data_IF_044302053947
#
_entry.id   IF_044302053947
#
_cell.length_a   1.000
_cell.length_b   1.000
_cell.length_c   1.000
_cell.angle_alpha   90.00
_cell.angle_beta   90.00
_cell.angle_gamma   90.00
#
_symmetry.space_group_name_H-M   'P 1'
#
loop_
_entity.id
_entity.type
_entity.pdbx_description
1 polymer ?
#
# COMPACT_ATOMS: atom_id res chain seq x y z
N UNK A 1 44.34 -10.06 -32.88
CA UNK A 1 44.65 -9.15 -31.73
C UNK A 1 43.61 -8.06 -31.28
N UNK A 2 42.91 -7.07 -32.49
CA UNK A 2 41.74 -6.50 -32.23
C UNK A 2 40.35 -7.29 -31.32
N UNK A 3 40.28 -8.89 -31.49
CA UNK A 3 38.74 -9.27 -31.26
C UNK A 3 39.02 -9.60 -30.16
N UNK A 4 40.78 -10.28 -29.44
CA UNK A 4 40.78 -10.59 -27.64
C UNK A 4 40.88 -9.15 -27.31
N UNK A 5 41.27 -7.99 -27.89
CA UNK A 5 41.08 -6.73 -27.26
C UNK A 5 39.75 -6.08 -26.55
N UNK A 6 38.92 -6.69 -27.85
CA UNK A 6 37.48 -5.82 -27.62
C UNK A 6 36.77 -7.09 -26.58
N UNK A 7 37.12 -8.64 -26.40
CA UNK A 7 36.92 -10.01 -26.06
C UNK A 7 37.98 -8.97 -24.61
N UNK A 8 38.72 -8.45 -24.21
CA UNK A 8 39.14 -8.35 -22.61
C UNK A 8 38.90 -7.01 -22.41
N UNK A 9 38.29 -5.81 -22.94
CA UNK A 9 37.74 -5.07 -22.88
C UNK A 9 35.84 -5.17 -22.22
N UNK A 10 35.68 -6.14 -22.98
CA UNK A 10 34.34 -6.43 -22.78
C UNK A 10 34.20 -7.20 -21.46
N UNK A 11 35.15 -8.05 -20.89
CA UNK A 11 35.26 -8.85 -19.74
C UNK A 11 36.00 -7.94 -18.66
N UNK A 12 36.58 -6.78 -19.02
CA UNK A 12 37.02 -6.09 -17.79
C UNK A 12 36.35 -4.81 -17.66
N UNK A 13 34.93 -4.66 -18.63
CA UNK A 13 33.97 -3.49 -18.61
C UNK A 13 32.89 -3.41 -17.18
N UNK A 14 32.74 -4.51 -16.22
CA UNK A 14 32.13 -4.83 -15.21
C UNK A 14 33.46 -4.03 -14.16
N UNK A 15 34.47 -4.31 -13.83
CA UNK A 15 35.47 -3.57 -12.74
C UNK A 15 35.79 -2.51 -13.14
N UNK A 16 35.66 -2.05 -14.45
CA UNK A 16 35.83 -0.26 -14.50
C UNK A 16 35.10 0.43 -14.46
N UNK A 17 33.32 -0.32 -15.22
CA UNK A 17 32.31 0.89 -14.99
C UNK A 17 31.50 0.86 -13.36
N UNK A 18 31.65 -0.10 -12.85
CA UNK A 18 30.97 -0.71 -11.89
C UNK A 18 30.82 0.16 -10.89
N UNK A 19 32.49 1.21 -10.77
CA UNK A 19 32.12 2.12 -9.69
C UNK A 19 31.62 3.44 -9.78
N UNK A 20 32.25 3.95 -11.41
CA UNK A 20 31.72 5.33 -11.64
C UNK A 20 29.98 5.18 -11.62
N UNK A 21 29.37 3.92 -12.38
CA UNK A 21 28.06 3.78 -12.54
C UNK A 21 27.46 3.54 -10.99
N UNK A 22 27.80 2.97 -9.73
CA UNK A 22 27.09 2.67 -8.37
C UNK A 22 27.34 4.51 -7.88
N UNK A 23 28.04 4.87 -8.33
CA UNK A 23 28.40 6.72 -8.01
C UNK A 23 27.07 7.43 -8.21
N UNK A 24 26.60 7.18 -9.63
CA UNK A 24 25.71 7.76 -10.49
C UNK A 24 24.72 7.12 -9.93
N UNK A 25 23.98 6.07 -9.81
CA UNK A 25 23.18 5.51 -9.31
C UNK A 25 23.09 6.05 -7.82
N UNK A 26 24.01 5.80 -6.82
CA UNK A 26 23.81 6.74 -5.18
C UNK A 26 23.28 8.62 -5.66
N UNK A 27 23.83 9.24 -6.90
CA UNK A 27 23.34 10.54 -6.69
C UNK A 27 22.25 10.57 -6.85
N UNK A 28 22.01 9.78 -8.10
CA UNK A 28 20.31 9.85 -8.09
C UNK A 28 19.89 9.78 -7.34
N UNK A 29 19.35 8.02 -6.74
CA UNK A 29 18.94 8.42 -5.10
C UNK A 29 18.86 8.94 -4.11
N UNK A 30 20.26 9.65 -3.88
CA UNK A 30 20.30 10.89 -3.22
C UNK A 30 19.28 11.90 -3.36
N UNK A 31 19.36 12.15 -4.76
CA UNK A 31 18.87 13.06 -5.08
C UNK A 31 17.00 13.40 -5.42
N UNK A 32 16.52 12.32 -5.11
CA UNK A 32 15.23 11.71 -5.47
C UNK A 32 14.29 11.00 -4.05
N UNK A 33 15.62 10.97 -2.80
CA UNK A 33 15.11 10.44 -2.11
C UNK A 33 15.52 11.63 -0.79
N UNK A 34 16.49 12.54 -1.26
CA UNK A 34 16.44 13.59 0.12
C UNK A 34 17.45 13.34 1.12
N UNK A 35 18.46 12.46 0.79
CA UNK A 35 19.13 11.45 1.39
C UNK A 35 20.14 11.72 1.23
N UNK A 36 21.75 10.74 2.21
CA UNK A 36 22.72 10.06 1.02
C UNK A 36 22.64 8.63 1.33
N UNK A 37 23.12 8.03 -0.05
CA UNK A 37 22.96 6.50 -0.19
C UNK A 37 24.33 5.69 -0.62
N UNK A 38 24.95 4.90 -0.09
CA UNK A 38 26.06 4.58 -0.58
C UNK A 38 25.57 3.07 -0.88
N UNK A 39 25.50 2.83 -2.50
CA UNK A 39 26.27 1.53 -2.94
C UNK A 39 27.59 0.93 -3.71
N UNK A 40 27.85 -0.22 -2.21
CA UNK A 40 29.25 -0.79 -3.01
C UNK A 40 29.27 -1.28 -4.61
N UNK A 41 28.64 -1.98 -4.94
CA UNK A 41 28.94 -2.10 -6.42
C UNK A 41 27.65 -1.81 -7.89
N UNK A 42 28.05 -2.07 -9.04
CA UNK A 42 27.12 -2.42 -9.60
C UNK A 42 27.39 -3.83 -10.49
N UNK A 43 27.07 -5.13 -10.74
CA UNK A 43 27.05 -6.33 -11.11
C UNK A 43 25.78 -6.39 -12.31
N UNK A 44 26.62 -7.49 -13.01
CA UNK A 44 25.55 -8.09 -14.09
C UNK A 44 25.89 -8.20 -15.62
N UNK A 45 24.76 -8.76 -16.18
CA UNK A 45 24.86 -8.40 -17.88
C UNK A 45 24.40 -7.51 -18.53
N UNK A 46 24.96 -6.53 -18.78
CA UNK A 46 24.28 -5.52 -19.72
C UNK A 46 22.98 -5.53 -21.02
N UNK A 47 23.01 -7.04 -21.46
CA UNK A 47 21.95 -7.51 -22.50
C UNK A 47 20.55 -8.00 -21.42
N UNK A 48 20.77 -7.97 -20.68
CA UNK A 48 19.39 -8.93 -19.68
C UNK A 48 19.35 -8.87 -18.18
N UNK A 49 20.29 -8.38 -17.45
CA UNK A 49 20.46 -8.26 -16.12
C UNK A 49 21.36 -7.06 -15.68
N UNK A 50 20.45 -6.91 -14.24
CA UNK A 50 21.83 -5.52 -13.82
C UNK A 50 21.62 -5.81 -12.55
N UNK A 51 22.51 -5.89 -11.72
CA UNK A 51 22.85 -6.32 -9.92
C UNK A 51 22.87 -4.65 -9.32
N UNK A 52 22.38 -4.83 -8.17
CA UNK A 52 22.68 -3.62 -7.46
C UNK A 52 23.13 -4.44 -6.22
N UNK A 53 24.28 -4.15 -5.41
CA UNK A 53 24.89 -5.06 -4.38
C UNK A 53 25.07 -3.55 -3.61
N UNK A 54 24.61 -4.04 -2.18
CA UNK A 54 25.03 -3.56 -0.75
C UNK A 54 24.45 -1.84 -0.80
N UNK A 55 22.92 -1.90 -0.83
CA UNK A 55 23.01 -0.45 -0.49
C UNK A 55 22.72 -0.41 0.94
N UNK A 56 22.98 1.01 1.69
CA UNK A 56 22.82 1.57 2.69
C UNK A 56 22.79 3.52 2.77
N UNK A 57 21.73 3.81 3.49
CA UNK A 57 21.61 4.52 4.20
C UNK A 57 22.55 5.40 4.59
N UNK A 58 23.52 6.46 4.24
CA UNK A 58 24.52 7.20 5.21
C UNK A 58 23.58 8.11 5.94
N UNK A 59 22.84 8.84 5.49
CA UNK A 59 22.56 9.86 6.32
C UNK A 59 20.93 10.02 5.52
N UNK A 60 20.33 9.73 6.39
CA UNK A 60 18.51 9.84 6.68
C UNK A 60 18.21 10.87 5.71
N UNK A 61 17.17 11.26 4.99
CA UNK A 61 16.27 12.37 4.61
C UNK A 61 15.97 13.44 5.99
N UNK A 62 16.24 14.54 5.70
CA UNK A 62 15.77 15.20 6.76
C UNK A 62 14.40 16.03 7.12
N UNK A 63 13.34 15.32 5.89
CA UNK A 63 12.12 15.42 5.58
C UNK A 63 11.70 14.33 4.80
N UNK A 64 10.20 14.15 5.39
CA UNK A 64 9.63 13.07 4.63
C UNK A 64 9.53 11.59 5.59
N UNK A 65 8.87 10.46 5.25
CA UNK A 65 8.50 9.19 5.73
C UNK A 65 10.02 8.36 5.76
N UNK A 66 10.44 8.99 4.75
CA UNK A 66 11.81 7.33 4.77
C UNK A 66 13.27 8.14 5.91
N UNK A 67 13.13 6.74 6.99
CA UNK A 67 13.95 6.81 7.94
C UNK A 67 15.44 5.97 7.37
N UNK A 68 15.30 5.14 6.78
CA UNK A 68 16.27 3.73 6.53
C UNK A 68 15.85 2.97 5.54
N UNK A 69 16.84 2.94 4.67
CA UNK A 69 16.57 2.05 3.44
C UNK A 69 18.03 1.28 3.35
N UNK A 70 18.52 -0.14 3.12
CA UNK A 70 19.40 -0.87 3.26
C UNK A 70 18.82 -2.16 2.32
N UNK A 71 19.67 -2.60 1.33
CA UNK A 71 19.07 -3.95 0.84
C UNK A 71 20.89 -4.56 0.61
N UNK A 72 21.03 -5.53 0.51
CA UNK A 72 22.07 -6.79 0.17
C UNK A 72 21.73 -6.77 -1.60
N UNK A 73 20.99 -6.96 -2.14
CA UNK A 73 21.08 -7.09 -3.45
C UNK A 73 19.86 -6.53 -4.10
N UNK A 74 19.55 -5.77 -5.11
CA UNK A 74 18.64 -5.60 -6.01
C UNK A 74 18.53 -6.52 -7.41
N UNK A 75 18.17 -7.04 -7.88
CA UNK A 75 18.58 -7.79 -9.41
C UNK A 75 17.30 -7.80 -10.46
N UNK A 76 17.66 -6.91 -11.36
CA UNK A 76 16.50 -6.32 -12.55
C UNK A 76 16.83 -7.26 -13.72
N UNK A 77 16.35 -8.09 -14.10
CA UNK A 77 15.82 -9.00 -15.50
C UNK A 77 14.93 -8.12 -16.57
N UNK A 78 15.42 -8.38 -17.39
CA UNK A 78 15.02 -7.15 -18.71
C UNK A 78 15.57 -7.39 -20.12
N UNK A 79 14.76 -7.08 -21.19
CA UNK A 79 15.09 -7.01 -22.59
C UNK A 79 15.68 -6.04 -23.10
N UNK A 80 16.82 -5.83 -23.74
CA UNK A 80 17.70 -5.09 -23.86
C UNK A 80 16.93 -4.56 -25.39
N UNK A 81 16.35 -5.20 -26.01
CA UNK A 81 16.02 -4.68 -27.54
C UNK A 81 14.34 -4.53 -26.93
N UNK A 82 13.66 -4.43 -26.20
CA UNK A 82 12.91 -3.84 -25.68
C UNK A 82 12.82 -2.36 -25.17
N UNK A 83 14.27 -2.15 -24.00
CA UNK A 83 14.38 -1.01 -23.44
C UNK A 83 14.95 -0.22 -24.99
N UNK A 84 15.23 -0.57 -25.61
CA UNK A 84 15.96 0.01 -26.64
C UNK A 84 14.78 0.89 -27.94
N UNK A 85 13.37 0.00 -27.59
CA UNK A 85 12.53 0.66 -28.18
C UNK A 85 11.64 2.27 -27.94
N UNK A 86 10.31 2.29 -28.41
CA UNK A 86 9.62 3.15 -28.23
C UNK A 86 8.87 3.10 -26.53
N UNK A 87 9.33 1.92 -26.16
CA UNK A 87 8.24 1.86 -24.76
C UNK A 87 9.50 1.24 -24.04
N UNK A 88 10.86 1.73 -23.39
CA UNK A 88 11.88 1.30 -22.32
C UNK A 88 10.99 0.36 -21.36
N UNK A 89 10.04 0.94 -20.46
CA UNK A 89 9.55 0.55 -19.30
C UNK A 89 9.24 -0.87 -19.24
N UNK A 90 8.39 -1.85 -20.68
CA UNK A 90 7.95 -2.77 -21.26
C UNK A 90 8.99 -4.00 -21.15
N UNK A 91 10.60 -3.26 -21.18
CA UNK A 91 11.51 -4.28 -21.44
C UNK A 91 11.94 -4.63 -19.62
N UNK A 92 11.44 -4.10 -18.94
CA UNK A 92 11.91 -5.04 -17.52
C UNK A 92 10.95 -5.88 -17.24
N UNK A 93 11.41 -7.35 -17.10
CA UNK A 93 10.74 -8.66 -16.81
C UNK A 93 10.32 -8.93 -14.93
N UNK A 94 11.43 -8.37 -14.55
CA UNK A 94 11.44 -8.62 -13.30
C UNK A 94 12.23 -7.59 -12.28
N UNK A 95 12.06 -7.75 -11.11
CA UNK A 95 13.04 -6.85 -10.03
C UNK A 95 12.78 -7.89 -8.89
N UNK A 96 13.83 -8.66 -8.41
CA UNK A 96 13.95 -8.69 -7.53
C UNK A 96 14.70 -8.42 -6.45
N UNK A 97 14.56 -7.89 -5.50
CA UNK A 97 15.25 -7.46 -3.77
C UNK A 97 15.38 -8.04 -3.15
N UNK A 98 16.59 -8.14 -1.88
CA UNK A 98 16.71 -8.78 -1.12
C UNK A 98 17.64 -8.47 -0.10
N UNK A 99 16.90 -8.78 1.03
CA UNK A 99 17.87 -7.93 2.16
C UNK A 99 17.38 -6.93 2.45
N UNK A 100 16.31 -6.40 2.00
CA UNK A 100 14.95 -4.84 2.24
C UNK A 100 15.34 -4.80 4.11
N UNK A 101 15.97 -3.57 4.20
CA UNK A 101 16.14 -3.38 5.48
C UNK A 101 14.76 -2.03 4.93
N UNK A 102 13.84 -1.41 5.28
CA UNK A 102 13.30 -0.39 4.72
C UNK A 102 12.41 -0.45 6.07
N UNK A 103 12.77 1.04 6.93
CA UNK A 103 11.98 2.22 8.21
C UNK A 103 11.86 3.30 7.39
N UNK A 104 10.26 3.38 7.44
CA UNK A 104 9.37 4.40 7.45
C UNK A 104 9.03 4.84 8.55
N UNK A 105 8.35 6.14 8.88
CA UNK A 105 7.85 6.45 9.86
C UNK A 105 6.97 7.93 9.45
N UNK A 106 5.98 7.52 9.55
CA UNK A 106 4.57 8.49 8.84
C UNK A 106 4.51 9.74 9.96
N UNK A 107 5.12 9.96 11.33
CA UNK A 107 5.17 10.78 11.57
C UNK A 107 6.14 11.53 11.85
N UNK A 108 7.17 11.62 11.28
CA UNK A 108 7.88 12.08 10.83
C UNK A 108 6.74 13.96 9.95
N UNK A 109 7.60 15.25 9.67
CA UNK A 109 7.23 16.43 9.34
C UNK A 109 7.14 16.09 7.96
N UNK A 110 6.11 15.94 6.83
CA UNK A 110 5.90 16.17 5.87
C UNK A 110 6.76 17.14 5.40
N UNK A 111 7.39 17.72 3.93
CA UNK A 111 7.19 19.09 3.62
C UNK A 111 5.99 19.72 3.17
N UNK A 112 5.27 20.58 3.33
CA UNK A 112 4.16 20.76 2.69
C UNK A 112 4.76 21.43 0.82
N UNK A 113 4.44 20.73 0.11
CA UNK A 113 4.77 20.29 -1.34
C UNK A 113 3.52 21.36 -1.35
N UNK A 114 3.83 22.78 -2.13
CA UNK A 114 2.95 23.60 -2.58
C UNK A 114 2.42 23.29 -4.49
N UNK A 115 3.07 22.22 -4.36
CA UNK A 115 2.54 21.53 -5.96
C UNK A 115 1.27 20.79 -5.65
N UNK A 116 -0.01 21.04 -6.24
CA UNK A 116 -1.22 19.99 -5.92
C UNK A 116 -1.15 18.74 -5.98
N UNK A 117 -1.30 18.03 -5.35
CA UNK A 117 -1.06 16.18 -5.22
C UNK A 117 -1.56 15.65 -6.56
N UNK A 118 -0.44 15.11 -7.35
CA UNK A 118 -0.92 14.32 -8.78
C UNK A 118 -2.24 13.61 -8.41
N UNK A 119 -3.37 14.24 -9.25
CA UNK A 119 -4.86 13.26 -9.35
C UNK A 119 -4.90 11.84 -9.54
N UNK A 120 -5.77 11.21 -8.61
CA UNK A 120 -5.51 9.74 -8.70
C UNK A 120 -5.73 9.40 -10.85
N UNK A 121 -6.51 9.67 -11.33
CA UNK A 121 -5.68 10.13 -13.09
C UNK A 121 -4.97 9.91 -13.09
N UNK A 122 -4.49 10.91 -13.20
CA UNK A 122 -2.92 11.31 -13.44
C UNK A 122 -1.87 9.48 -13.03
N UNK A 123 -2.06 9.54 -11.86
CA UNK A 123 -1.34 7.99 -11.39
C UNK A 123 -1.69 6.74 -11.86
N UNK A 124 -3.13 6.92 -12.46
CA UNK A 124 -3.22 5.28 -13.23
C UNK A 124 -2.95 5.81 -13.94
N UNK A 125 -3.19 6.64 -14.95
CA UNK A 125 -2.88 6.93 -16.70
C UNK A 125 -1.08 6.30 -16.70
N UNK A 126 -0.77 7.06 -15.70
CA UNK A 126 1.04 6.91 -15.39
C UNK A 126 1.32 5.62 -15.41
N UNK A 127 0.39 4.62 -14.96
CA UNK A 127 0.82 3.13 -14.23
C UNK A 127 1.45 2.40 -15.87
N UNK A 128 2.63 1.86 -15.75
CA UNK A 128 2.61 1.04 -16.88
C UNK A 128 1.97 -0.02 -17.22
N UNK A 129 2.13 -0.52 -18.90
CA UNK A 129 0.89 -1.30 -19.19
C UNK A 129 1.48 -2.72 -18.50
N UNK A 130 2.23 -2.84 -18.80
CA UNK A 130 2.97 -4.75 -17.59
C UNK A 130 3.84 -3.73 -16.95
N UNK A 131 3.54 -4.37 -15.78
CA UNK A 131 4.12 -4.37 -14.57
C UNK A 131 5.20 -5.49 -14.36
N UNK A 132 6.21 -5.13 -14.37
CA UNK A 132 7.67 -6.80 -13.71
C UNK A 132 7.01 -7.06 -12.89
N UNK A 133 7.40 -8.10 -12.62
CA UNK A 133 7.09 -8.98 -11.60
C UNK A 133 8.33 -8.73 -10.30
N UNK A 134 7.93 -7.79 -9.83
CA UNK A 134 8.43 -7.47 -8.23
C UNK A 134 8.27 -8.85 -7.11
N UNK A 135 9.71 -8.84 -6.29
CA UNK A 135 9.53 -9.67 -5.78
C UNK A 135 10.84 -9.19 -4.62
N UNK A 136 10.59 -8.75 -3.47
CA UNK A 136 11.05 -8.15 -2.42
C UNK A 136 11.06 -8.65 -1.10
N UNK A 137 12.07 -9.58 -1.06
CA UNK A 137 12.72 -10.53 0.25
C UNK A 137 13.08 -9.10 1.31
N UNK A 138 12.79 -9.48 2.51
CA UNK A 138 13.20 -8.35 3.37
C UNK A 138 11.66 -7.86 4.43
N UNK A 139 12.46 -7.23 4.76
CA UNK A 139 11.64 -6.37 6.37
C UNK A 139 11.13 -4.95 6.00
N UNK A 140 9.75 -4.64 5.88
CA UNK A 140 9.52 -3.08 6.15
C UNK A 140 8.83 -2.33 7.62
N UNK A 141 9.68 -2.07 8.39
CA UNK A 141 8.62 -1.18 9.43
C UNK A 141 8.66 0.02 8.79
N UNK A 142 7.10 0.30 9.56
CA UNK A 142 6.18 1.56 9.19
C UNK A 142 5.90 1.80 10.68
N UNK A 143 7.01 2.84 11.08
CA UNK A 143 6.03 3.50 12.45
C UNK A 143 5.07 4.32 12.42
N UNK A 144 4.08 4.27 13.07
CA UNK A 144 2.78 5.49 13.16
C UNK A 144 2.44 5.51 14.64
N UNK A 145 1.35 6.56 14.14
CA UNK A 145 1.45 7.50 15.74
C UNK A 145 0.80 5.61 16.68
N UNK A 146 0.04 4.83 16.12
CA UNK A 146 -0.66 4.13 17.06
C UNK A 146 0.73 2.58 17.48
N UNK A 147 1.65 2.73 16.80
CA UNK A 147 2.85 1.58 17.35
C UNK A 147 3.66 1.35 15.99
N UNK A 148 4.52 0.31 15.65
CA UNK A 148 5.50 -0.23 14.69
C UNK A 148 4.26 -1.66 13.76
N UNK A 149 4.68 -1.46 12.87
CA UNK A 149 4.14 -2.39 11.84
C UNK A 149 5.20 -3.05 11.23
N UNK A 150 5.20 -4.46 10.82
CA UNK A 150 6.49 -4.95 9.94
C UNK A 150 5.61 -6.23 8.99
N UNK A 151 6.05 -5.50 7.38
CA UNK A 151 5.62 -6.15 6.50
C UNK A 151 6.96 -7.03 5.87
N UNK A 152 7.17 -8.53 5.23
CA UNK A 152 7.82 -8.99 5.20
C UNK A 152 7.64 -9.65 3.92
N UNK A 153 8.56 -10.09 2.97
CA UNK A 153 8.24 -10.49 1.46
C UNK A 153 6.98 -10.39 1.04
N UNK A 154 7.62 -9.27 0.36
CA UNK A 154 6.38 -8.38 -0.41
C UNK A 154 6.50 -9.36 -2.11
N UNK A 155 5.32 -9.73 -2.40
CA UNK A 155 5.38 -10.35 -4.04
C UNK A 155 4.29 -9.27 -4.53
N UNK A 156 4.72 -8.24 -5.94
CA UNK A 156 3.74 -7.73 -6.40
C UNK A 156 3.90 -8.63 -7.99
N UNK A 157 2.74 -8.90 -8.32
CA UNK A 157 3.14 -9.36 -9.75
C UNK A 157 1.60 -9.19 -10.63
N UNK A 158 1.29 -9.08 -12.03
CA UNK A 158 0.67 -8.49 -13.03
C UNK A 158 1.03 -7.47 -13.85
N UNK A 159 0.12 -6.63 -13.91
CA UNK A 159 -0.19 -5.35 -15.33
C UNK A 159 -1.20 -4.66 -15.00
N UNK A 160 -1.35 -3.14 -15.70
CA UNK A 160 -2.31 -2.63 -16.10
C UNK A 160 -3.82 -3.38 -16.03
N UNK A 161 -4.42 -4.56 -15.92
CA UNK A 161 -5.16 -5.03 -15.69
C UNK A 161 -5.33 -5.56 -14.77
N UNK A 162 -4.54 -6.44 -14.23
CA UNK A 162 -4.52 -7.12 -12.51
C UNK A 162 -3.25 -6.99 -12.04
N UNK A 163 -3.44 -6.37 -11.19
CA UNK A 163 -2.25 -6.42 -9.87
C UNK A 163 -2.11 -6.94 -8.81
N UNK A 164 -1.67 -8.29 -8.50
CA UNK A 164 -1.57 -9.10 -7.28
C UNK A 164 -0.81 -8.84 -6.22
N UNK A 165 -0.83 -8.26 -5.26
CA UNK A 165 0.13 -7.70 -3.97
C UNK A 165 -0.04 -8.94 -2.87
N UNK A 166 0.92 -9.37 -2.53
CA UNK A 166 0.92 -10.84 -1.82
C UNK A 166 2.12 -10.93 -0.63
N UNK A 167 1.69 -10.16 0.86
CA UNK A 167 2.66 -10.32 1.62
C UNK A 167 2.66 -11.52 2.57
N UNK A 168 3.87 -12.27 2.86
CA UNK A 168 4.01 -13.22 3.45
C UNK A 168 4.26 -13.19 5.01
N UNK A 169 4.30 -12.30 5.28
CA UNK A 169 4.91 -11.81 7.09
C UNK A 169 4.23 -10.52 7.54
N UNK A 170 3.28 -10.50 8.39
CA UNK A 170 2.70 -9.11 8.69
C UNK A 170 2.68 -9.15 10.21
N UNK A 171 3.49 -8.88 11.20
CA UNK A 171 3.52 -8.11 12.32
C UNK A 171 2.66 -6.79 12.73
N UNK A 172 1.42 -7.47 12.78
CA UNK A 172 0.17 -6.38 12.98
C UNK A 172 0.77 -5.19 14.21
N UNK A 173 -0.22 -4.02 14.31
CA UNK A 173 0.32 -3.03 15.18
C UNK A 173 -0.69 -3.81 16.79
N UNK A 174 0.13 -4.01 17.52
CA UNK A 174 -0.54 -4.47 18.72
C UNK A 174 -1.81 -4.19 18.82
N UNK A 175 -2.67 -3.29 18.10
CA UNK A 175 -4.18 -2.84 18.11
C UNK A 175 -4.90 -4.33 17.06
N UNK A 176 -4.21 -4.34 16.45
CA UNK A 176 -4.34 -5.33 15.06
C UNK A 176 -3.97 -6.98 15.40
N UNK A 177 -3.73 -7.34 16.51
CA UNK A 177 -2.62 -8.87 16.39
C UNK A 177 -3.64 -9.86 16.69
N UNK A 178 -4.94 -9.68 17.31
CA UNK A 178 -6.03 -10.59 17.70
C UNK A 178 -6.64 -10.45 15.69
N UNK A 179 -6.65 -11.64 15.44
CA UNK A 179 -6.67 -12.28 14.06
C UNK A 179 -6.20 -11.69 12.94
N UNK A 180 -4.92 -11.19 13.19
CA UNK A 180 -4.03 -10.57 11.63
C UNK A 180 -3.98 -12.33 11.13
N UNK A 181 -4.07 -12.22 9.66
CA UNK A 181 -3.39 -12.80 9.00
C UNK A 181 -1.82 -12.81 8.72
N UNK A 182 -1.30 -14.09 8.82
CA UNK A 182 -0.40 -14.54 8.98
C UNK A 182 0.21 -14.00 7.44
N UNK A 183 -0.32 -14.40 6.38
CA UNK A 183 -0.30 -13.68 4.93
C UNK A 183 -1.53 -12.77 4.10
N UNK A 184 -1.36 -11.99 2.86
CA UNK A 184 -2.30 -11.04 2.76
C UNK A 184 -2.32 -11.07 1.34
N UNK A 185 -3.34 -12.02 0.78
CA UNK A 185 -2.99 -11.27 -0.71
C UNK A 185 -4.01 -10.76 -1.33
N UNK A 186 -3.72 -9.29 -1.82
CA UNK A 186 -4.85 -8.52 -2.32
C UNK A 186 -4.51 -8.53 -3.90
N UNK A 187 -6.05 -8.22 -4.68
CA UNK A 187 -5.81 -8.60 -6.22
C UNK A 187 -6.69 -7.46 -6.43
N UNK A 188 -6.00 -6.57 -7.38
CA UNK A 188 -6.31 -4.96 -8.32
C UNK A 188 -6.77 -5.01 -9.48
N UNK A 189 -8.10 -5.53 -10.11
CA UNK A 189 -8.35 -5.57 -11.19
C UNK A 189 -8.79 -4.40 -11.94
N UNK A 190 -8.62 -4.23 -12.70
CA UNK A 190 -9.12 -2.74 -13.30
C UNK A 190 -9.88 -3.69 -14.55
N UNK A 191 -11.04 -3.38 -13.72
CA UNK A 191 -12.51 -2.76 -14.94
C UNK A 191 -12.70 -1.59 -15.90
N UNK A 192 -13.56 -1.78 -16.76
CA UNK A 192 -13.71 -0.96 -18.06
C UNK A 192 -14.11 0.64 -17.25
N UNK A 193 -13.92 1.49 -17.68
CA UNK A 193 -14.72 3.03 -17.09
C UNK A 193 -13.92 3.43 -15.89
N UNK A 194 -12.22 3.10 -15.83
CA UNK A 194 -11.88 3.48 -15.17
C UNK A 194 -11.91 3.41 -13.41
N UNK A 195 -12.27 2.04 -13.59
CA UNK A 195 -12.96 1.41 -11.99
C UNK A 195 -11.46 0.03 -11.90
N UNK A 196 -11.92 -0.44 -10.75
CA UNK A 196 -10.63 -1.06 -10.62
C UNK A 196 -11.46 -2.10 -9.29
N UNK A 197 -11.53 -3.37 -9.17
CA UNK A 197 -11.80 -4.64 -8.39
C UNK A 197 -10.71 -4.82 -7.33
N UNK A 198 -11.16 -4.38 -6.13
CA UNK A 198 -10.04 -5.22 -5.30
C UNK A 198 -10.63 -6.23 -4.67
N UNK A 199 -9.77 -7.56 -4.24
CA UNK A 199 -10.31 -8.73 -3.89
C UNK A 199 -8.94 -8.93 -2.98
N UNK A 200 -9.55 -9.75 -1.74
CA UNK A 200 -8.76 -10.45 -0.67
C UNK A 200 -9.24 -11.90 -0.90
N UNK A 201 -8.26 -12.81 -0.94
CA UNK A 201 -8.55 -14.60 -1.31
C UNK A 201 -8.41 -15.07 0.02
N UNK A 202 -8.48 -14.44 1.39
CA UNK A 202 -8.43 -14.81 2.94
C UNK A 202 -9.41 -13.54 3.51
N UNK A 203 -9.41 -14.40 5.42
CA UNK A 203 -10.96 -13.67 5.73
C UNK A 203 -9.38 -12.63 6.38
N UNK A 204 -9.59 -11.47 6.75
CA UNK A 204 -8.37 -10.49 7.51
C UNK A 204 -9.52 -9.72 8.62
N UNK A 205 -8.67 -10.30 9.74
CA UNK A 205 -9.31 -9.78 10.94
C UNK A 205 -10.78 -10.02 11.12
N UNK A 206 -11.77 -10.81 10.61
CA UNK A 206 -12.68 -11.67 11.12
C UNK A 206 -13.48 -10.89 9.56
N UNK A 207 -13.48 -10.47 8.74
CA UNK A 207 -13.70 -9.59 7.85
C UNK A 207 -13.53 -9.99 5.92
N UNK A 208 -14.50 -10.87 5.92
CA UNK A 208 -14.66 -11.46 4.07
C UNK A 208 -14.85 -10.40 2.90
N UNK A 209 -13.67 -9.92 2.40
CA UNK A 209 -14.33 -8.73 1.73
C UNK A 209 -15.01 -9.56 0.11
N UNK A 210 -16.35 -9.54 0.41
CA UNK A 210 -17.15 -9.93 -1.17
C UNK A 210 -16.88 -9.00 -2.25
N UNK A 211 -16.52 -7.81 -1.99
CA UNK A 211 -16.15 -7.14 -3.66
C UNK A 211 -15.94 -5.36 -2.75
N UNK A 212 -14.64 -4.74 -3.34
CA UNK A 212 -14.58 -4.02 -3.30
C UNK A 212 -14.17 -3.27 -4.19
N UNK A 213 -14.41 -2.00 -4.84
CA UNK A 213 -14.36 -0.88 -5.88
C UNK A 213 -13.71 0.03 -5.61
N UNK A 214 -13.10 0.82 -6.61
CA UNK A 214 -12.51 1.89 -6.07
C UNK A 214 -12.15 2.50 -7.91
N UNK A 215 -12.90 3.39 -8.37
CA UNK A 215 -12.81 4.13 -9.53
C UNK A 215 -13.26 5.69 -9.74
N UNK A 216 -13.27 5.85 -11.04
CA UNK A 216 -13.60 7.50 -10.93
C UNK A 216 -15.07 7.80 -12.01
N UNK A 217 -15.82 8.87 -11.07
CA UNK A 217 -17.37 9.41 -11.28
C UNK A 217 -16.92 10.30 -12.41
N UNK A 218 -18.32 10.29 -12.98
CA UNK A 218 -18.64 11.56 -13.91
C UNK A 218 -17.68 12.89 -13.93
N UNK A 219 -17.52 13.14 -12.84
CA UNK A 219 -16.53 14.49 -12.45
C UNK A 219 -15.17 14.25 -12.46
N UNK A 220 -14.51 12.83 -12.19
CA UNK A 220 -13.03 12.67 -12.09
C UNK A 220 -13.29 12.77 -9.80
N UNK A 221 -13.96 12.79 -9.48
CA UNK A 221 -14.60 12.07 -8.74
C UNK A 221 -14.40 10.68 -7.78
N UNK A 222 -13.49 10.59 -6.64
CA UNK A 222 -13.46 9.14 -6.28
C UNK A 222 -14.66 8.75 -6.23
N UNK A 223 -15.01 7.62 -6.59
CA UNK A 223 -16.49 6.60 -5.87
C UNK A 223 -15.43 5.42 -5.31
N UNK A 224 -15.90 5.10 -4.47
CA UNK A 224 -15.41 3.52 -4.08
C UNK A 224 -16.87 2.62 -3.18
N UNK A 225 -17.17 1.64 -3.55
CA UNK A 225 -17.47 0.72 -2.91
C UNK A 225 -16.99 -0.23 -2.08
N UNK A 226 -17.58 -0.83 -0.94
CA UNK A 226 -17.10 -2.38 0.00
C UNK A 226 -18.23 -2.59 -0.20
N UNK A 227 -18.42 -4.16 0.44
CA UNK A 227 -19.31 -5.13 1.02
C UNK A 227 -18.31 -6.25 1.29
N UNK A 228 -18.25 -6.59 2.73
CA UNK A 228 -17.95 -6.95 3.08
C UNK A 228 -18.78 -7.96 4.54
N UNK A 229 -18.55 -9.34 4.54
CA UNK A 229 -19.02 -10.10 5.81
C UNK A 229 -18.25 -10.46 6.80
N UNK A 230 -18.67 -10.45 8.09
CA UNK A 230 -18.31 -11.17 9.32
C UNK A 230 -18.69 -12.55 9.64
N UNK A 231 -18.75 -13.34 10.24
CA UNK A 231 -19.03 -14.50 10.63
C UNK A 231 -21.06 -14.04 11.32
N UNK A 232 -21.11 -13.36 11.55
CA UNK A 232 -22.54 -13.14 11.77
C UNK A 232 -22.94 -11.66 11.75
N UNK A 233 -22.46 -10.80 10.34
CA UNK A 233 -22.82 -9.74 9.82
C UNK A 233 -22.65 -8.95 8.66
N UNK A 234 -22.89 -8.13 8.33
CA UNK A 234 -22.05 -7.88 7.11
C UNK A 234 -22.41 -6.34 6.61
N UNK A 235 -21.01 -5.64 6.62
CA UNK A 235 -20.56 -4.24 5.98
C UNK A 235 -20.97 -3.99 4.42
N UNK A 236 -21.95 -2.83 4.27
CA UNK A 236 -21.46 -2.21 3.07
C UNK A 236 -21.08 -0.82 3.51
N UNK A 237 -20.16 -0.05 2.67
CA UNK A 237 -19.34 1.20 2.69
C UNK A 237 -19.98 1.27 1.09
N UNK A 238 -19.99 2.95 0.94
CA UNK A 238 -19.55 3.85 -0.41
C UNK A 238 -19.26 5.02 0.07
N UNK A 239 -18.56 5.30 -1.14
CA UNK A 239 -17.81 6.92 -1.10
C UNK A 239 -18.63 6.99 -2.85
N UNK A 240 -18.72 8.58 -3.00
CA UNK A 240 -19.62 8.62 -3.44
C UNK A 240 -19.43 10.56 -3.88
N UNK A 241 -19.03 10.98 -4.73
CA UNK A 241 -18.62 12.56 -4.23
C UNK A 241 -18.11 13.32 -3.30
N UNK A 242 -17.15 12.27 -2.76
CA UNK A 242 -17.00 12.39 -0.96
C UNK A 242 -17.56 12.49 -0.01
N UNK A 243 -19.14 11.89 -0.30
CA UNK A 243 -19.74 11.36 0.44
C UNK A 243 -19.68 9.79 0.87
N UNK A 244 -19.08 9.43 1.90
CA UNK A 244 -18.93 8.43 2.52
C UNK A 244 -20.15 8.13 3.50
N UNK A 245 -20.69 6.58 3.13
CA UNK A 245 -21.99 6.23 3.39
C UNK A 245 -21.63 4.72 4.19
N UNK A 246 -21.81 4.44 5.07
CA UNK A 246 -21.94 2.79 5.82
C UNK A 246 -22.84 2.36 6.33
N UNK A 247 -23.33 0.83 5.50
CA UNK A 247 -24.44 0.31 6.74
C UNK A 247 -24.06 -0.97 7.21
N UNK A 248 -23.67 -1.21 8.52
CA UNK A 248 -23.38 -2.61 9.05
C UNK A 248 -24.79 -3.36 9.33
N UNK A 249 -25.47 -4.51 8.60
CA UNK A 249 -26.03 -4.86 9.02
C UNK A 249 -25.96 -6.72 9.79
N UNK A 250 -26.56 -6.45 11.15
CA UNK A 250 -26.91 -7.42 12.05
C UNK A 250 -25.84 -8.21 12.34
N UNK A 251 -24.80 -7.02 12.89
CA UNK A 251 -23.71 -7.54 13.70
C UNK A 251 -23.71 -7.87 15.20
N UNK A 252 -23.73 -9.39 15.73
CA UNK A 252 -23.46 -9.58 17.12
C UNK A 252 -22.17 -9.17 17.33
N UNK A 253 -22.87 -7.96 18.45
CA UNK A 253 -21.51 -7.26 19.08
C UNK A 253 -20.71 -8.07 19.89
N UNK A 254 -21.24 -9.16 20.51
CA UNK A 254 -20.38 -10.66 21.24
C UNK A 254 -18.97 -11.13 19.80
N UNK A 255 -19.81 -11.48 18.49
CA UNK A 255 -19.06 -11.70 17.68
C UNK A 255 -18.50 -10.82 16.99
N UNK A 256 -18.02 -9.46 17.75
CA UNK A 256 -17.40 -8.33 16.52
C UNK A 256 -16.23 -8.62 17.03
N UNK A 257 -15.25 -8.48 16.07
CA UNK A 257 -13.67 -8.70 16.02
C UNK A 257 -13.44 -7.38 16.58
N UNK A 258 -12.24 -7.95 17.48
CA UNK A 258 -11.51 -6.71 18.80
C UNK A 258 -10.99 -5.85 18.62
N UNK A 259 -10.68 -5.35 16.35
CA UNK A 259 -10.10 -3.86 16.51
C UNK A 259 -11.68 -3.23 16.54
N UNK A 260 -12.86 -3.57 16.17
CA UNK A 260 -14.11 -3.18 15.95
C UNK A 260 -14.71 -2.56 17.18
N UNK A 261 -14.53 -3.71 18.57
CA UNK A 261 -14.98 -3.26 19.36
C UNK A 261 -14.08 -2.14 20.55
N UNK A 262 -12.71 -2.29 20.07
CA UNK A 262 -12.19 -1.21 20.19
C UNK A 262 -12.53 0.87 19.74
N UNK A 263 -13.01 0.35 18.75
CA UNK A 263 -13.52 1.65 17.45
C UNK A 263 -14.96 2.08 18.48
N UNK A 264 -15.38 1.02 19.33
CA UNK A 264 -16.35 0.75 19.97
C UNK A 264 -16.96 1.68 21.49
N UNK A 265 -15.25 1.45 21.81
CA UNK A 265 -15.14 1.41 23.30
C UNK A 265 -15.30 2.92 23.58
N UNK A 266 -15.23 3.83 22.50
CA UNK A 266 -14.86 5.59 22.44
C UNK A 266 -17.14 5.89 22.63
N UNK A 267 -17.64 4.50 22.76
CA UNK A 267 -19.18 5.08 21.95
C UNK A 267 -19.98 4.70 24.10
N UNK A 268 -20.25 5.64 24.66
CA UNK A 268 -20.63 5.70 25.93
C UNK A 268 -22.01 5.16 25.29
N UNK A 269 -22.43 3.89 25.70
CA UNK A 269 -24.01 3.25 25.77
C UNK A 269 -23.98 2.26 25.03
N UNK A 270 -23.02 1.61 23.93
CA UNK A 270 -23.32 0.18 23.71
C UNK A 270 -23.24 -0.65 24.31
N UNK A 271 -23.93 -1.42 24.75
CA UNK A 271 -24.06 -3.06 25.34
C UNK A 271 -23.31 -3.77 25.13
N UNK A 272 -22.46 -4.51 25.67
CA UNK A 272 -21.21 -5.84 25.63
C UNK A 272 -22.36 -7.08 24.67
N UNK A 273 -23.67 -6.92 24.23
CA UNK A 273 -24.32 -8.37 24.04
C UNK A 273 -25.58 -7.23 23.05
N UNK A 274 -25.77 -8.06 21.87
CA UNK A 274 -27.17 -7.97 21.16
C UNK A 274 -26.78 -7.94 19.60
N UNK A 275 -27.39 -7.91 18.84
CA UNK A 275 -27.62 -7.02 17.64
C UNK A 275 -27.18 -5.79 16.97
N UNK A 276 -26.06 -5.10 16.17
CA UNK A 276 -26.22 -3.93 16.25
C UNK A 276 -26.17 -3.29 14.65
N UNK A 277 -27.67 -2.73 14.09
CA UNK A 277 -27.44 -2.22 13.21
C UNK A 277 -27.60 -1.02 13.17
N UNK A 278 -26.40 -0.10 12.07
CA UNK A 278 -26.24 0.72 12.14
C UNK A 278 -25.36 1.76 11.00
N UNK A 279 -26.51 2.25 10.19
CA UNK A 279 -26.23 3.70 9.60
C UNK A 279 -25.28 4.48 9.79
N UNK A 280 -24.39 4.70 8.84
CA UNK A 280 -23.05 5.91 9.09
C UNK A 280 -23.18 6.48 7.59
N UNK A 281 -23.57 8.19 7.85
CA UNK A 281 -22.87 9.05 6.93
C UNK A 281 -22.17 9.79 7.02
N UNK A 282 -20.83 10.31 6.17
CA UNK A 282 -20.04 11.44 6.50
C UNK A 282 -19.70 12.36 5.00
N UNK A 283 -19.39 13.74 5.68
CA UNK A 283 -18.95 14.53 4.26
C UNK A 283 -17.66 14.47 4.66
N UNK A 284 -16.78 13.98 3.95
CA UNK A 284 -14.95 14.35 4.08
C UNK A 284 -14.88 16.08 3.59
N UNK A 285 -14.10 16.33 4.26
CA UNK A 285 -14.17 17.76 3.99
C UNK A 285 -12.62 18.34 3.69
N UNK A 286 -11.84 18.89 2.81
CA UNK A 286 -10.40 18.87 2.62
C UNK A 286 -9.44 19.44 3.83
N UNK A 287 -9.78 19.62 5.01
CA UNK A 287 -9.05 20.11 5.83
C UNK A 287 -9.81 19.42 7.59
N UNK A 288 -8.98 18.90 8.32
CA UNK A 288 -8.65 17.64 8.49
C UNK A 288 -9.67 16.84 8.23
N UNK A 289 -9.35 15.24 8.27
CA UNK A 289 -10.44 13.79 7.98
C UNK A 289 -11.19 14.08 8.61
N UNK A 290 -12.68 14.73 8.93
CA UNK A 290 -13.43 15.04 10.54
C UNK A 290 -14.44 14.19 9.76
N UNK A 291 -14.28 12.86 9.54
CA UNK A 291 -16.01 12.13 9.43
C UNK A 291 -16.39 12.04 10.92
N UNK A 292 -17.77 12.98 10.56
CA UNK A 292 -19.12 12.85 11.32
C UNK A 292 -19.74 11.96 10.66
N UNK A 293 -19.92 11.09 12.08
CA UNK A 293 -20.76 9.74 11.82
C UNK A 293 -22.04 9.86 12.33
N UNK A 294 -23.24 9.62 12.42
CA UNK A 294 -23.93 9.56 12.32
C UNK A 294 -24.69 8.00 12.61
N UNK A 295 -24.76 7.55 14.01
CA UNK A 295 -25.17 6.07 14.00
C UNK A 295 -26.68 6.14 14.33
N UNK A 296 -27.39 5.50 13.47
CA UNK A 296 -28.86 5.14 13.59
C UNK A 296 -28.97 3.80 14.24
N UNK A 297 -29.01 3.48 14.95
CA UNK A 297 -29.84 2.00 15.88
C UNK A 297 -30.78 1.91 15.34
N UNK A 298 -31.22 0.48 14.37
CA UNK A 298 -32.48 0.62 13.63
C UNK A 298 -33.27 -0.53 14.22
N UNK A 299 -33.02 -0.79 15.38
CA UNK A 299 -33.12 -1.89 15.75
C UNK A 299 -32.19 -2.74 16.97
N UNK A 300 -32.47 -2.50 18.21
CA UNK A 300 -31.72 -2.75 18.80
C UNK A 300 -32.35 -3.97 20.20
N UNK A 301 -33.92 -4.35 19.45
CA UNK A 301 -34.71 -5.12 20.55
C UNK A 301 -34.38 -4.70 21.77
N UNK A 302 -34.59 -3.79 21.66
CA UNK A 302 -34.13 -3.06 23.42
C UNK A 302 -35.18 -2.83 23.84
N UNK A 303 -36.19 -2.56 25.13
CA UNK A 303 -36.99 -2.06 25.59
C UNK A 303 -36.76 -0.91 26.06
N UNK A 304 -35.42 -0.43 26.29
CA UNK A 304 -35.22 0.74 27.27
C UNK A 304 -34.49 2.12 25.93
N UNK A 305 -34.14 2.15 24.89
CA UNK A 305 -33.31 2.78 23.79
C UNK A 305 -34.60 2.54 22.39
N UNK A 306 -35.60 3.54 22.57
CA UNK A 306 -36.25 3.73 21.65
C UNK A 306 -35.90 5.36 20.85
N UNK A 307 -35.26 5.43 19.54
CA UNK A 307 -34.72 6.38 19.13
C UNK A 307 -34.07 7.64 19.13
N UNK A 308 -32.92 7.22 20.03
CA UNK A 308 -31.75 7.58 20.38
C UNK A 308 -30.73 8.14 18.73
N UNK A 309 -30.75 8.86 18.92
CA UNK A 309 -29.67 9.38 18.22
C UNK A 309 -28.18 9.76 18.54
N UNK A 310 -27.11 8.84 18.58
CA UNK A 310 -26.01 9.22 18.90
C UNK A 310 -25.44 9.84 17.70
N UNK A 311 -24.81 10.77 17.75
CA UNK A 311 -23.96 11.08 17.30
C UNK A 311 -22.24 11.43 17.31
N UNK A 312 -21.73 10.21 16.74
CA UNK A 312 -20.29 10.14 17.19
C UNK A 312 -19.76 10.97 16.19
N UNK A 313 -18.50 11.69 16.96
CA UNK A 313 -17.93 12.64 16.41
C UNK A 313 -16.09 11.90 16.55
N UNK A 314 -15.51 11.21 15.70
CA UNK A 314 -14.58 10.55 15.85
C UNK A 314 -13.53 11.31 14.87
N UNK A 315 -11.91 11.66 15.38
CA UNK A 315 -11.28 12.25 14.21
C UNK A 315 -10.70 10.84 13.57
N UNK A 316 -10.80 10.85 12.11
CA UNK A 316 -9.84 9.61 11.68
C UNK A 316 -8.12 10.47 11.76
N UNK A 317 -7.05 9.82 12.13
CA UNK A 317 -6.20 10.38 12.43
C UNK A 317 -5.05 9.91 11.00
#
# INVERSE_FOLDING_TARGET
MFLVLLVGVYLLRDQLLAGPLARVASNVLSDQLGGRFELERVEGNWFGDLELVGMRTDESPSVGALQRVSFDRIRVTYDLMTLLGERPQDGIESVTVSGLDLKLDLTAPTEESTEPPPSLADIVDALPRSFPEMTINGRVEVLTADGSMILGDLRVAGGSQELALTLREIEPLPTLRDGAPESLTLTLARLPERTWQLSLDEEVWGLKIEAARVGLGQDDALQAELAATFAEGSLRASLNQGQLSANLESLKIAAAPAWLNRLMEGVSGIPNQGTLSAKAQSRITSDPLTATFELQALDLGWPQVVGGQATLRGRLA
#
